data_IF_525042207079
#
_entry.id   IF_525042207079
#
_cell.length_a   1.000
_cell.length_b   1.000
_cell.length_c   1.000
_cell.angle_alpha   90.00
_cell.angle_beta   90.00
_cell.angle_gamma   90.00
#
_symmetry.space_group_name_H-M   'P 1'
#
loop_
_entity.id
_entity.type
_entity.pdbx_description
1 polymer ?
#
# COMPACT_ATOMS: atom_id res chain seq x y z
N UNK A 1 -7.80 -5.31 -21.08
CA UNK A 1 -7.33 -4.29 -22.42
C UNK A 1 -8.29 -3.41 -22.68
N UNK A 2 -9.37 -3.34 -22.23
CA UNK A 2 -10.22 -1.95 -22.72
C UNK A 2 -9.72 -0.86 -21.63
N UNK A 3 -9.37 -1.27 -20.15
CA UNK A 3 -8.67 -0.28 -19.44
C UNK A 3 -7.54 0.12 -19.40
N UNK A 4 -7.14 -0.75 -20.25
CA UNK A 4 -4.79 -0.23 -20.62
C UNK A 4 -4.86 -1.06 -21.38
N UNK A 5 -3.65 -0.86 -21.78
CA UNK A 5 -2.91 -1.88 -22.72
C UNK A 5 -1.89 -2.47 -22.21
N UNK A 6 -2.57 -3.98 -22.14
CA UNK A 6 -1.68 -5.34 -21.26
C UNK A 6 -0.78 -6.28 -22.26
N UNK A 7 -1.20 -5.62 -23.24
CA UNK A 7 -0.92 -6.77 -24.89
C UNK A 7 0.21 -5.89 -25.64
N UNK A 8 1.26 -5.85 -25.47
CA UNK A 8 2.44 -5.36 -26.22
C UNK A 8 2.47 -5.92 -27.24
N UNK A 9 2.89 -5.61 -28.65
CA UNK A 9 2.56 -6.34 -30.09
C UNK A 9 3.47 -7.35 -30.38
N UNK A 10 4.56 -7.65 -29.48
CA UNK A 10 5.90 -8.61 -29.43
C UNK A 10 4.92 -10.08 -28.71
N UNK A 11 3.36 -9.87 -28.00
CA UNK A 11 2.82 -11.41 -27.69
C UNK A 11 1.76 -11.43 -28.31
N UNK A 12 1.42 -11.04 -29.64
CA UNK A 12 0.08 -11.17 -30.09
C UNK A 12 0.40 -11.84 -31.72
N UNK A 13 -0.24 -13.24 -31.81
CA UNK A 13 -0.34 -13.57 -33.38
C UNK A 13 -1.37 -13.30 -33.86
N UNK A 14 -1.87 -12.63 -34.69
CA UNK A 14 -3.00 -11.83 -35.76
C UNK A 14 -3.05 -12.45 -36.93
N UNK A 15 -4.36 -13.24 -37.17
CA UNK A 15 -4.77 -13.57 -38.42
C UNK A 15 -4.48 -12.25 -39.04
N UNK A 16 -3.66 -12.64 -40.83
CA UNK A 16 -3.79 -11.47 -41.65
C UNK A 16 -5.21 -10.56 -42.16
N UNK A 17 -6.14 -11.57 -42.07
CA UNK A 17 -7.42 -11.27 -42.90
C UNK A 17 -7.55 -10.26 -41.65
N UNK A 18 -7.39 -10.59 -40.35
CA UNK A 18 -8.46 -9.84 -39.78
C UNK A 18 -7.53 -8.49 -39.34
N UNK A 19 -6.43 -8.12 -39.50
CA UNK A 19 -5.59 -7.40 -39.92
C UNK A 19 -5.81 -5.91 -40.72
N UNK A 20 -5.59 -6.67 -41.65
CA UNK A 20 -6.45 -5.97 -42.88
C UNK A 20 -7.64 -5.60 -43.22
N UNK A 21 -8.82 -6.07 -42.62
CA UNK A 21 -10.21 -6.00 -42.05
C UNK A 21 -10.29 -4.66 -41.30
N UNK A 22 -9.53 -4.50 -40.41
CA UNK A 22 -9.61 -4.09 -38.92
C UNK A 22 -8.66 -2.58 -39.30
N UNK A 23 -7.56 -2.84 -40.85
CA UNK A 23 -6.83 -1.50 -40.61
C UNK A 23 -5.51 -1.48 -40.01
N UNK A 24 -4.18 -0.57 -40.39
CA UNK A 24 -3.39 -0.85 -39.74
C UNK A 24 -3.59 0.05 -38.96
N UNK A 25 -2.23 0.01 -38.00
CA UNK A 25 -1.93 1.11 -37.17
C UNK A 25 -2.02 2.26 -37.55
N UNK A 26 -2.59 3.47 -36.58
CA UNK A 26 -3.01 4.90 -36.83
C UNK A 26 -1.53 5.38 -36.55
N UNK A 27 -1.14 5.82 -37.68
CA UNK A 27 -0.11 6.96 -37.36
C UNK A 27 0.00 7.89 -36.85
N UNK A 28 -1.39 8.51 -36.98
CA UNK A 28 -1.54 10.08 -36.18
C UNK A 28 -0.79 9.65 -34.46
N UNK A 29 -1.15 8.74 -34.07
CA UNK A 29 -1.04 8.76 -33.00
C UNK A 29 0.51 8.39 -32.04
N UNK A 30 0.96 9.47 -31.71
CA UNK A 30 2.27 8.97 -31.14
C UNK A 30 2.89 8.08 -30.49
N UNK A 31 2.07 7.34 -29.92
CA UNK A 31 1.56 6.97 -29.04
C UNK A 31 0.57 5.64 -28.74
N UNK A 32 0.37 4.76 -27.87
CA UNK A 32 -0.53 3.75 -27.76
C UNK A 32 -1.16 3.45 -29.27
N UNK A 33 -0.74 3.63 -30.26
CA UNK A 33 -0.99 3.16 -31.26
C UNK A 33 -1.46 1.62 -31.63
N UNK A 34 -1.20 1.12 -30.53
CA UNK A 34 -0.81 -0.52 -30.38
C UNK A 34 -2.04 -0.88 -29.79
N UNK A 35 -2.49 0.34 -28.72
CA UNK A 35 -3.73 -0.05 -28.18
C UNK A 35 -5.07 0.43 -28.61
N UNK A 36 -4.59 1.34 -29.69
CA UNK A 36 -5.85 1.25 -31.12
C UNK A 36 -6.40 0.64 -31.49
N UNK A 37 -5.26 -0.34 -32.27
CA UNK A 37 -5.33 -1.52 -33.27
C UNK A 37 -5.54 -2.64 -31.92
N UNK A 38 -5.39 -2.87 -31.17
CA UNK A 38 -5.81 -4.11 -29.81
C UNK A 38 -7.82 -3.90 -30.09
N UNK A 39 -7.83 -2.29 -29.63
CA UNK A 39 -9.35 -2.39 -29.48
C UNK A 39 -10.24 -2.59 -30.33
N UNK A 40 -9.46 -2.51 -32.20
CA UNK A 40 -10.58 -2.85 -33.05
C UNK A 40 -10.19 -4.16 -33.48
N UNK A 41 -9.17 -4.77 -32.98
CA UNK A 41 -8.89 -6.09 -32.82
C UNK A 41 -10.10 -6.72 -32.27
N UNK A 42 -10.18 -6.35 -31.08
CA UNK A 42 -10.94 -7.02 -30.12
C UNK A 42 -12.94 -6.61 -30.63
N UNK A 43 -12.97 -5.61 -31.64
CA UNK A 43 -14.35 -5.17 -31.41
C UNK A 43 -14.92 -6.13 -32.80
N UNK A 44 -13.97 -6.37 -33.62
CA UNK A 44 -13.71 -7.71 -34.81
C UNK A 44 -14.43 -9.01 -34.61
N UNK A 45 -13.22 -9.63 -34.00
CA UNK A 45 -12.89 -10.79 -33.31
C UNK A 45 -12.64 -10.91 -32.16
N UNK A 46 -13.26 -12.64 -32.02
CA UNK A 46 -12.63 -13.18 -30.65
C UNK A 46 -11.47 -13.80 -30.67
N UNK A 47 -10.98 -12.86 -29.25
CA UNK A 47 -9.49 -12.86 -28.88
C UNK A 47 -9.27 -14.36 -27.83
N UNK A 48 -8.21 -14.99 -28.14
CA UNK A 48 -8.19 -16.43 -27.48
C UNK A 48 -6.32 -15.93 -26.56
N UNK A 49 -6.51 -16.77 -25.44
CA UNK A 49 -5.30 -16.88 -24.73
C UNK A 49 -4.37 -18.20 -25.27
N UNK A 50 -3.06 -17.96 -25.48
CA UNK A 50 -2.31 -19.06 -25.32
C UNK A 50 -1.97 -19.20 -24.21
N UNK A 51 -2.08 -20.59 -23.14
CA UNK A 51 -1.14 -20.76 -21.86
C UNK A 51 -0.26 -21.73 -22.08
N UNK A 52 0.38 -21.76 -20.80
CA UNK A 52 2.09 -21.95 -21.04
C UNK A 52 3.06 -21.24 -20.71
N UNK A 53 4.57 -21.87 -20.99
CA UNK A 53 5.12 -20.79 -20.63
C UNK A 53 5.66 -19.58 -21.60
N UNK A 54 6.16 -19.05 -21.02
CA UNK A 54 6.13 -16.98 -21.60
C UNK A 54 7.40 -17.20 -22.57
N UNK A 55 6.61 -16.81 -23.93
CA UNK A 55 7.37 -17.19 -25.31
C UNK A 55 7.74 -15.65 -25.59
N UNK A 56 7.93 -14.27 -24.75
CA UNK A 56 8.36 -13.09 -24.94
C UNK A 56 8.42 -12.84 -23.47
N UNK A 57 9.38 -11.42 -23.79
CA UNK A 57 9.73 -10.80 -22.43
C UNK A 57 9.31 -9.68 -23.10
N UNK A 58 8.79 -8.60 -22.30
CA UNK A 58 8.76 -7.56 -22.47
C UNK A 58 9.71 -6.49 -21.71
N UNK A 59 11.18 -6.19 -21.87
CA UNK A 59 11.92 -5.51 -20.90
C UNK A 59 11.37 -3.98 -20.69
N UNK A 60 11.17 -3.80 -19.33
CA UNK A 60 11.25 -2.11 -19.22
C UNK A 60 12.81 -1.39 -18.59
N UNK A 61 12.63 -0.81 -19.43
CA UNK A 61 13.73 0.30 -19.29
C UNK A 61 14.04 1.47 -18.60
N UNK A 62 14.34 1.47 -17.52
CA UNK A 62 14.86 3.42 -17.18
C UNK A 62 15.33 3.78 -17.62
N UNK A 63 15.72 4.07 -18.82
CA UNK A 63 16.50 5.30 -19.22
C UNK A 63 15.99 6.34 -19.69
N UNK A 64 17.13 7.69 -19.04
CA UNK A 64 16.12 8.87 -19.24
C UNK A 64 16.66 9.37 -20.72
N UNK A 65 17.71 8.18 -21.77
CA UNK A 65 17.65 8.65 -23.07
C UNK A 65 16.28 8.12 -24.08
N UNK A 66 15.62 9.00 -24.75
CA UNK A 66 14.71 8.88 -24.90
C UNK A 66 14.52 7.92 -26.66
N UNK A 67 15.94 7.50 -27.42
CA UNK A 67 16.06 6.27 -28.47
C UNK A 67 15.98 5.04 -27.81
N UNK A 68 15.92 4.77 -26.27
CA UNK A 68 16.55 3.89 -25.71
C UNK A 68 15.30 3.28 -24.73
N UNK A 69 14.61 4.69 -24.52
CA UNK A 69 13.27 4.36 -23.47
C UNK A 69 12.20 3.97 -23.49
N UNK A 70 11.35 3.08 -22.86
CA UNK A 70 9.86 3.21 -22.94
C UNK A 70 9.19 4.34 -23.49
N UNK A 71 8.34 4.84 -23.84
CA UNK A 71 7.37 5.96 -24.14
C UNK A 71 6.67 6.06 -23.10
N UNK A 72 6.11 4.72 -22.85
CA UNK A 72 5.31 4.58 -21.41
C UNK A 72 6.36 5.51 -19.93
N UNK A 73 7.27 5.73 -20.01
CA UNK A 73 7.95 6.61 -18.81
C UNK A 73 8.37 7.66 -19.87
N UNK A 74 9.55 7.79 -20.65
CA UNK A 74 9.97 9.20 -21.49
C UNK A 74 8.45 10.23 -21.82
N UNK A 75 7.50 9.53 -22.17
CA UNK A 75 6.17 10.48 -22.94
C UNK A 75 4.71 10.33 -22.05
N UNK A 76 5.13 10.55 -21.09
CA UNK A 76 3.89 10.11 -19.90
C UNK A 76 2.60 11.08 -20.21
N UNK A 77 2.85 12.03 -20.55
CA UNK A 77 2.05 13.11 -21.12
C UNK A 77 1.48 12.81 -21.90
N UNK A 78 2.06 12.54 -23.72
CA UNK A 78 1.26 11.83 -24.50
C UNK A 78 0.89 10.84 -24.25
N UNK A 79 1.20 10.00 -23.62
CA UNK A 79 0.47 8.77 -23.67
C UNK A 79 -1.10 8.84 -22.83
N UNK A 80 -1.28 9.71 -21.84
CA UNK A 80 -2.18 10.30 -21.45
C UNK A 80 -2.97 10.95 -22.72
N UNK A 81 -2.89 12.04 -22.79
CA UNK A 81 -2.84 12.76 -24.13
C UNK A 81 -3.87 11.91 -25.08
N UNK A 82 -3.09 10.89 -25.51
CA UNK A 82 -3.25 9.43 -26.53
C UNK A 82 -4.35 8.69 -25.86
N UNK A 83 -4.40 7.94 -25.41
CA UNK A 83 -5.29 7.64 -24.23
C UNK A 83 -6.85 8.51 -24.04
N UNK A 84 -6.94 9.56 -23.81
CA UNK A 84 -8.09 10.43 -23.41
C UNK A 84 -8.85 10.57 -25.48
N UNK A 85 -7.77 10.71 -26.35
CA UNK A 85 -8.04 11.18 -27.84
C UNK A 85 -9.02 9.88 -28.56
N UNK A 86 -8.42 8.75 -27.64
CA UNK A 86 -8.75 7.12 -28.20
C UNK A 86 -10.54 7.20 -27.92
N UNK A 87 -10.07 7.35 -26.84
CA UNK A 87 -11.61 6.76 -25.60
C UNK A 87 -12.56 8.26 -25.97
N UNK A 88 -12.49 9.41 -26.47
CA UNK A 88 -12.88 10.02 -27.05
C UNK A 88 -13.76 9.79 -28.15
N UNK A 89 -12.68 9.65 -29.16
CA UNK A 89 -12.99 8.97 -30.53
C UNK A 89 -13.94 8.13 -30.49
N UNK A 90 -13.78 6.75 -29.76
CA UNK A 90 -14.95 5.77 -29.98
C UNK A 90 -15.93 6.29 -28.70
N UNK A 91 -16.02 7.07 -27.95
CA UNK A 91 -17.13 7.91 -27.39
C UNK A 91 -17.93 8.67 -28.57
N UNK A 92 -17.85 9.34 -28.75
CA UNK A 92 -18.23 10.40 -29.95
C UNK A 92 -18.91 9.59 -31.27
N UNK A 93 -17.90 8.37 -31.36
CA UNK A 93 -18.68 7.25 -32.81
C UNK A 93 -20.12 6.65 -32.25
N UNK A 94 -19.78 6.08 -30.82
CA UNK A 94 -20.90 5.92 -30.48
C UNK A 94 -22.12 6.07 -30.36
N UNK A 95 -22.16 7.97 -29.60
CA UNK A 95 -23.14 8.92 -29.48
C UNK A 95 -23.69 9.49 -30.37
N UNK A 96 -22.77 9.21 -32.18
CA UNK A 96 -23.13 9.50 -33.67
C UNK A 96 -23.89 8.07 -34.24
N UNK A 97 -24.19 6.95 -33.54
CA UNK A 97 -25.07 5.50 -34.16
C UNK A 97 -26.15 5.69 -34.00
N UNK A 98 -27.26 5.81 -34.16
CA UNK A 98 -28.64 5.34 -33.67
C UNK A 98 -28.31 3.78 -34.09
N UNK A 99 -27.89 2.87 -34.35
CA UNK A 99 -27.81 1.56 -34.73
C UNK A 99 -27.60 0.71 -33.12
N UNK A 100 -28.64 -0.08 -32.74
CA UNK A 100 -28.21 -0.97 -31.00
C UNK A 100 -27.79 -2.11 -31.54
N UNK A 101 -27.23 -2.19 -32.92
CA UNK A 101 -26.34 -3.68 -33.23
C UNK A 101 -24.87 -2.97 -33.69
N UNK A 102 -24.98 -1.68 -33.58
CA UNK A 102 -23.54 -1.52 -33.77
C UNK A 102 -22.62 -1.99 -32.06
N UNK A 103 -20.86 -2.39 -32.38
CA UNK A 103 -20.38 -2.97 -31.43
C UNK A 103 -20.27 -0.91 -29.70
N UNK A 104 -20.80 -1.17 -29.05
CA UNK A 104 -20.84 -0.30 -28.01
C UNK A 104 -19.41 -0.07 -27.57
N UNK A 105 -18.39 0.17 -28.44
CA UNK A 105 -17.22 0.10 -27.69
C UNK A 105 -16.51 1.68 -26.88
N UNK A 106 -17.48 2.58 -27.15
CA UNK A 106 -17.45 3.90 -26.38
C UNK A 106 -18.02 3.49 -24.87
N UNK A 107 -19.15 2.51 -24.83
CA UNK A 107 -19.88 2.61 -23.46
C UNK A 107 -18.80 1.71 -22.61
N UNK A 108 -17.93 0.87 -23.57
CA UNK A 108 -17.39 -0.39 -22.65
C UNK A 108 -16.19 0.09 -22.50
N UNK A 109 -15.51 1.33 -23.36
CA UNK A 109 -14.38 2.19 -22.57
C UNK A 109 -14.87 2.95 -21.45
N UNK A 110 -15.92 3.72 -21.71
CA UNK A 110 -16.06 4.59 -20.72
C UNK A 110 -16.57 3.90 -19.32
N UNK A 111 -17.50 2.76 -19.03
CA UNK A 111 -17.39 1.80 -18.01
C UNK A 111 -15.87 0.86 -17.49
N UNK A 112 -14.96 1.32 -18.23
CA UNK A 112 -13.67 0.59 -18.18
C UNK A 112 -12.99 1.53 -17.42
N UNK A 113 -13.39 2.75 -18.04
CA UNK A 113 -12.51 4.39 -17.40
C UNK A 113 -13.39 4.51 -15.67
N UNK A 114 -14.14 4.58 -15.97
CA UNK A 114 -15.13 4.49 -14.21
C UNK A 114 -14.51 3.55 -13.48
N UNK A 115 -14.74 2.47 -13.89
CA UNK A 115 -14.13 0.78 -13.18
C UNK A 115 -12.81 1.14 -12.56
N UNK A 116 -11.73 1.75 -13.24
CA UNK A 116 -10.52 2.06 -13.36
C UNK A 116 -10.14 3.39 -12.27
N UNK A 117 -11.05 4.89 -12.44
CA UNK A 117 -11.01 5.06 -11.19
C UNK A 117 -11.79 4.93 -9.96
N UNK A 118 -12.51 4.43 -9.95
CA UNK A 118 -12.92 3.48 -8.90
C UNK A 118 -11.91 2.78 -7.80
N UNK A 119 -11.40 1.66 -8.51
CA UNK A 119 -10.29 0.45 -8.09
C UNK A 119 -9.18 2.04 -7.61
N UNK A 120 -8.67 2.57 -8.36
CA UNK A 120 -7.66 3.89 -7.57
C UNK A 120 -8.15 4.51 -6.70
N UNK A 121 -9.33 4.71 -6.60
CA UNK A 121 -9.69 5.44 -5.22
C UNK A 121 -10.19 4.59 -4.05
N UNK A 122 -10.56 3.73 -4.31
CA UNK A 122 -10.48 1.76 -3.50
C UNK A 122 -8.91 1.68 -2.96
N UNK A 123 -8.02 1.88 -3.23
CA UNK A 123 -6.62 1.38 -3.21
C UNK A 123 -5.87 2.70 -2.57
N UNK A 124 -6.49 4.09 -2.92
CA UNK A 124 -5.86 5.33 -2.09
C UNK A 124 -6.72 4.97 -0.77
N UNK A 125 -7.85 5.01 -0.05
CA UNK A 125 -8.85 4.83 1.04
C UNK A 125 -8.11 3.69 1.69
N UNK A 126 -7.85 2.23 1.22
CA UNK A 126 -7.18 1.44 1.79
C UNK A 126 -5.96 1.67 2.18
N UNK A 127 -5.08 1.97 1.51
CA UNK A 127 -3.56 3.12 2.02
C UNK A 127 -3.86 3.86 2.98
N UNK A 128 -4.99 4.91 2.80
CA UNK A 128 -4.88 5.80 3.99
C UNK A 128 -4.86 4.95 5.18
N UNK A 129 -6.07 3.92 4.95
CA UNK A 129 -6.52 3.00 6.39
C UNK A 129 -5.30 2.55 7.14
N UNK A 130 -4.18 1.51 6.15
CA UNK A 130 -3.25 0.93 6.74
C UNK A 130 -2.23 2.09 7.11
N UNK A 131 -1.99 3.30 6.65
CA UNK A 131 -0.98 3.81 7.53
C UNK A 131 -1.65 4.76 8.79
N UNK A 132 -2.85 4.74 8.95
CA UNK A 132 -3.45 5.02 10.14
C UNK A 132 -3.25 4.04 11.18
N UNK A 133 -3.63 2.78 11.11
CA UNK A 133 -3.78 1.66 11.88
C UNK A 133 -1.93 1.74 11.95
N UNK A 134 -1.38 1.89 11.20
CA UNK A 134 0.41 1.32 11.77
C UNK A 134 0.53 2.49 12.82
N UNK A 135 -0.05 3.87 12.53
CA UNK A 135 0.25 4.99 13.67
C UNK A 135 -0.44 4.95 14.60
N UNK A 136 -1.29 4.52 14.64
CA UNK A 136 -2.35 4.01 16.12
C UNK A 136 -1.68 2.75 16.89
N UNK A 137 -0.95 1.76 16.09
CA UNK A 137 -0.02 0.62 16.45
C UNK A 137 0.99 1.02 17.27
N UNK A 138 1.71 2.15 16.75
CA UNK A 138 3.36 2.44 17.05
C UNK A 138 2.99 3.50 18.21
N UNK A 139 2.20 4.29 17.88
CA UNK A 139 1.03 4.99 19.57
C UNK A 139 1.35 4.17 20.98
N UNK A 140 0.36 3.09 20.25
CA UNK A 140 0.00 1.79 21.50
C UNK A 140 1.20 1.94 21.90
N UNK A 141 2.43 0.94 21.34
CA UNK A 141 3.20 0.13 21.72
C UNK A 141 4.65 1.06 22.64
N UNK A 142 4.55 2.62 21.64
CA UNK A 142 5.26 3.85 22.91
C UNK A 142 4.44 3.78 24.48
N UNK A 143 3.27 3.67 24.15
CA UNK A 143 2.66 4.32 25.24
C UNK A 143 2.82 3.08 26.44
N UNK A 144 2.50 2.03 25.89
CA UNK A 144 2.97 0.33 26.23
C UNK A 144 4.48 0.17 26.87
N UNK A 145 5.39 0.89 26.36
CA UNK A 145 6.74 0.80 26.75
C UNK A 145 6.83 1.90 27.97
N UNK A 146 6.32 3.06 28.08
CA UNK A 146 6.31 4.02 29.04
C UNK A 146 5.04 3.94 30.62
N UNK A 147 4.46 2.60 30.40
CA UNK A 147 4.22 2.39 31.08
C UNK A 147 4.58 1.02 32.10
N UNK A 148 5.39 0.69 31.15
CA UNK A 148 6.61 -0.73 31.84
C UNK A 148 7.39 0.04 32.56
N UNK A 149 8.02 1.33 32.20
CA UNK A 149 9.46 1.86 32.58
C UNK A 149 8.81 2.55 33.80
N UNK A 150 7.88 3.11 33.84
CA UNK A 150 6.91 3.64 35.41
C UNK A 150 6.68 2.92 36.64
N UNK A 151 5.81 1.42 35.86
CA UNK A 151 6.18 0.31 36.93
C UNK A 151 7.28 -0.10 37.54
N UNK A 152 8.44 -0.07 36.38
CA UNK A 152 9.97 -0.89 37.12
C UNK A 152 10.32 0.38 37.50
N UNK A 153 10.24 1.48 37.61
CA UNK A 153 10.63 2.87 39.01
C UNK A 153 9.65 2.66 39.63
N UNK A 154 8.71 2.58 40.20
CA UNK A 154 7.35 2.49 40.84
C UNK A 154 7.71 1.22 41.82
N UNK A 155 8.18 0.13 41.18
CA UNK A 155 8.57 -0.95 41.98
C UNK A 155 9.86 -0.57 42.67
N UNK A 156 11.10 -0.57 42.00
CA UNK A 156 12.07 0.16 42.79
C UNK A 156 12.09 1.05 44.15
N UNK A 157 11.04 2.21 43.76
CA UNK A 157 10.84 2.91 44.86
C UNK A 157 10.32 2.30 46.02
N UNK A 158 9.09 1.17 45.69
CA UNK A 158 8.65 0.62 46.70
C UNK A 158 9.15 -0.65 47.31
N UNK A 159 10.52 -0.74 46.93
CA UNK A 159 11.45 -2.10 47.50
C UNK A 159 12.43 -1.19 48.55
N UNK A 160 12.83 -0.23 47.83
CA UNK A 160 13.55 1.21 48.68
C UNK A 160 12.55 0.88 50.17
N UNK A 161 11.50 1.85 49.79
CA UNK A 161 10.61 2.03 50.85
C UNK A 161 10.63 1.09 52.13
N UNK A 162 10.42 -0.53 51.53
CA UNK A 162 10.38 -1.57 52.24
C UNK A 162 11.58 -1.82 53.00
N UNK A 163 12.64 -1.82 52.49
CA UNK A 163 13.96 -1.82 52.88
C UNK A 163 14.12 -0.71 54.52
N UNK A 164 13.85 0.63 53.61
CA UNK A 164 13.99 1.35 55.11
C UNK A 164 13.30 0.89 56.34
N UNK A 165 11.76 0.49 55.95
CA UNK A 165 11.06 0.25 57.40
C UNK A 165 11.51 -0.86 57.62
N UNK A 166 12.06 -1.61 57.02
CA UNK A 166 12.79 -3.11 57.97
C UNK A 166 14.06 -2.50 58.60
N UNK A 167 14.59 -1.72 57.84
CA UNK A 167 15.99 -0.84 58.83
C UNK A 167 15.46 -0.40 60.04
N UNK A 168 14.63 0.56 60.05
CA UNK A 168 13.86 1.19 60.72
C UNK A 168 13.33 -0.03 62.35
N UNK A 169 12.84 -0.81 62.11
CA UNK A 169 12.09 -1.38 62.89
C UNK A 169 13.41 -2.61 63.43
N UNK A 170 14.20 -2.52 62.76
CA UNK A 170 15.57 -3.19 63.14
C UNK A 170 16.44 -2.57 64.26
N UNK A 171 16.71 -0.98 63.94
CA UNK A 171 16.96 -0.10 64.83
C UNK A 171 15.85 0.16 66.42
N UNK A 172 14.76 0.01 66.11
CA UNK A 172 13.64 0.25 67.24
C UNK A 172 13.85 -1.01 68.20
N UNK A 173 13.95 -2.62 67.49
CA UNK A 173 14.27 -3.61 68.42
C UNK A 173 15.75 -4.01 69.26
N UNK A 174 17.08 -2.96 68.41
CA UNK A 174 17.94 -2.99 68.98
C UNK A 174 17.94 -2.04 70.16
N UNK A 175 17.18 -0.68 69.80
CA UNK A 175 16.91 0.10 70.89
C UNK A 175 16.33 -0.53 72.18
N UNK A 176 15.43 -1.45 71.77
CA UNK A 176 15.14 -2.05 73.36
C UNK A 176 15.60 -2.84 74.04
N UNK A 177 16.48 -3.81 72.77
CA UNK A 177 17.29 -4.55 73.62
C UNK A 177 18.53 -4.10 74.91
N UNK A 178 18.88 -2.92 74.15
CA UNK A 178 19.79 -1.77 75.01
C UNK A 178 19.65 -1.14 76.17
N UNK A 179 18.20 -0.47 76.03
CA UNK A 179 17.16 -0.17 77.12
C UNK A 179 16.38 -0.80 78.21
N UNK A 180 16.99 -2.33 77.76
CA UNK A 180 15.99 -3.36 78.80
C UNK A 180 17.52 -3.73 79.72
N UNK A 181 18.09 -2.57 80.80
CA UNK A 181 18.87 -3.28 81.71
C UNK A 181 18.70 -4.05 82.62
N UNK A 182 19.67 -5.53 82.80
CA UNK A 182 18.98 -6.34 83.62
C UNK A 182 18.64 -5.56 85.23
N UNK A 183 17.26 -6.21 84.73
CA UNK A 183 17.10 -5.60 87.11
C UNK A 183 17.87 -5.64 87.77
N UNK A 184 19.09 -6.78 87.66
CA UNK A 184 20.13 -6.86 88.71
C UNK A 184 21.26 -5.29 88.84
N UNK A 185 21.44 -4.76 87.59
CA UNK A 185 22.22 -3.38 87.64
C UNK A 185 21.06 -2.04 88.30
N UNK A 186 20.08 -2.02 87.96
CA UNK A 186 18.93 -1.15 89.14
C UNK A 186 19.34 -1.45 90.31
N UNK A 187 18.93 -2.59 90.57
CA UNK A 187 19.23 -3.07 92.29
C UNK A 187 20.36 -2.36 92.89
N UNK A 188 21.18 -2.54 92.11
CA UNK A 188 22.33 -2.27 92.79
C UNK A 188 23.06 -0.64 92.76
N UNK A 189 22.04 0.29 91.97
CA UNK A 189 22.39 1.55 92.07
C UNK A 189 21.16 2.31 92.86
N UNK A 190 20.09 1.51 92.89
CA UNK A 190 19.27 2.19 94.06
C UNK A 190 19.46 1.65 95.51
N UNK A 191 20.75 1.33 95.89
CA UNK A 191 20.82 0.52 97.55
C UNK A 191 20.13 0.06 98.03
N UNK A 192 19.80 -0.86 97.98
CA UNK A 192 18.25 -2.28 98.48
C UNK A 192 18.36 -3.41 97.93
#
# INVERSE_FOLDING_TARGET
MMVENYTPPISQLIRREVADRVGHWDGSLQTQADWDFNLRLLADSPVGFVDGEPLAYWHHRDTMDASLGNSVVTDAYLHKWDNLHIRDRYLRAMLATDDPSSPHLGQALLSAEYYRRMRQELGRVDSGFHSSLNLVHVNMLNTMTALHEQVHELRGEVSALRAQLEAGSALQRSLRRTVSLPKRVVRRLLGR
#
